data_IF_108820405202
#
_entry.id   IF_108820405202
#
_cell.length_a   1.000
_cell.length_b   1.000
_cell.length_c   1.000
_cell.angle_alpha   90.00
_cell.angle_beta   90.00
_cell.angle_gamma   90.00
#
_symmetry.space_group_name_H-M   'P 1'
#
loop_
_entity.id
_entity.type
_entity.pdbx_description
1 polymer ?
#
# COMPACT_ATOMS: atom_id res chain seq x y z
N UNK A 1 42.88 -91.75 81.30
CA UNK A 1 42.93 -91.31 79.86
C UNK A 1 42.08 -89.76 79.36
N UNK A 2 42.20 -88.70 79.69
CA UNK A 2 41.28 -88.33 79.26
C UNK A 2 41.04 -87.91 77.47
N UNK A 3 39.77 -87.50 77.06
CA UNK A 3 38.99 -87.38 75.95
C UNK A 3 39.18 -86.19 75.59
N UNK A 4 39.97 -85.07 74.73
CA UNK A 4 39.80 -83.98 74.28
C UNK A 4 39.05 -84.30 72.78
N UNK A 5 37.85 -83.42 72.95
CA UNK A 5 36.70 -83.10 72.01
C UNK A 5 37.45 -81.66 71.45
N UNK A 6 38.12 -81.29 70.27
CA UNK A 6 38.90 -80.18 69.82
C UNK A 6 37.58 -79.60 69.12
N UNK A 7 36.42 -78.65 69.49
CA UNK A 7 35.78 -77.79 69.08
C UNK A 7 36.92 -76.28 68.74
N UNK A 8 37.31 -76.79 67.28
CA UNK A 8 37.72 -75.79 66.37
C UNK A 8 36.31 -74.87 66.24
N UNK A 9 36.22 -73.85 66.60
CA UNK A 9 35.75 -72.65 66.37
C UNK A 9 36.14 -72.25 65.58
N UNK A 10 35.46 -72.48 64.30
CA UNK A 10 35.82 -71.79 62.94
C UNK A 10 34.45 -70.42 63.14
N UNK A 11 34.43 -69.53 63.39
CA UNK A 11 33.95 -68.48 62.48
C UNK A 11 34.40 -67.38 62.70
N UNK A 12 35.37 -66.89 62.35
CA UNK A 12 35.43 -65.19 61.35
C UNK A 12 34.08 -65.37 60.85
N UNK A 13 32.81 -64.62 61.55
CA UNK A 13 32.24 -63.98 61.23
C UNK A 13 31.58 -62.84 60.52
N UNK A 14 32.77 -63.25 59.14
CA UNK A 14 32.38 -62.01 58.27
C UNK A 14 31.53 -61.13 58.54
N UNK A 15 31.37 -60.16 58.69
CA UNK A 15 30.11 -59.23 58.31
C UNK A 15 29.43 -59.94 57.27
N UNK A 16 28.40 -60.20 57.68
CA UNK A 16 27.30 -60.21 56.16
C UNK A 16 26.88 -58.68 56.25
N UNK A 17 27.57 -58.22 55.25
CA UNK A 17 26.61 -56.75 54.51
C UNK A 17 25.44 -57.58 54.35
N UNK A 18 24.29 -57.11 55.29
CA UNK A 18 22.77 -57.37 54.46
C UNK A 18 23.08 -56.57 53.58
N UNK A 19 23.11 -57.44 52.42
CA UNK A 19 22.30 -57.01 51.12
C UNK A 19 21.15 -56.32 50.77
N UNK A 20 20.90 -55.22 51.35
CA UNK A 20 19.56 -55.06 51.57
C UNK A 20 18.83 -54.63 49.97
N UNK A 21 18.54 -55.62 49.62
CA UNK A 21 17.74 -55.87 48.37
C UNK A 21 17.26 -54.24 48.55
N UNK A 22 16.62 -53.11 47.88
CA UNK A 22 15.73 -52.40 47.99
C UNK A 22 14.51 -52.97 47.70
N UNK A 23 13.57 -53.14 49.18
CA UNK A 23 12.19 -53.63 48.84
C UNK A 23 11.73 -52.76 48.70
N UNK A 24 11.31 -52.09 47.49
CA UNK A 24 10.89 -50.82 46.74
C UNK A 24 9.29 -51.31 47.10
N UNK A 25 8.84 -50.46 47.89
CA UNK A 25 7.54 -50.72 48.32
C UNK A 25 6.82 -50.65 47.28
N UNK A 26 5.75 -51.86 47.03
CA UNK A 26 4.91 -51.50 46.15
C UNK A 26 3.67 -50.16 45.42
N UNK A 27 3.77 -49.44 46.76
CA UNK A 27 3.25 -48.37 47.27
C UNK A 27 4.21 -46.86 46.40
N UNK A 28 5.53 -47.40 46.44
CA UNK A 28 6.37 -45.91 46.08
C UNK A 28 6.78 -46.01 44.10
N UNK A 29 6.33 -47.30 44.04
CA UNK A 29 6.03 -47.71 42.27
C UNK A 29 4.82 -46.92 41.84
N UNK A 30 3.70 -47.53 41.93
CA UNK A 30 2.68 -46.67 41.97
C UNK A 30 2.23 -45.39 42.22
N UNK A 31 2.96 -44.56 42.59
CA UNK A 31 3.25 -43.03 42.73
C UNK A 31 3.81 -42.48 41.99
N UNK A 32 5.19 -43.07 41.74
CA UNK A 32 5.90 -42.99 40.76
C UNK A 32 5.46 -43.28 39.19
N UNK A 33 4.82 -44.37 38.80
CA UNK A 33 4.42 -44.49 37.46
C UNK A 33 2.97 -43.39 37.35
N UNK A 34 2.34 -42.98 38.66
CA UNK A 34 1.52 -41.92 38.34
C UNK A 34 1.91 -40.41 38.24
N UNK A 35 3.15 -40.24 38.85
CA UNK A 35 3.51 -39.27 38.55
C UNK A 35 4.09 -39.28 37.06
N UNK A 36 4.68 -39.95 36.81
CA UNK A 36 5.50 -39.81 35.29
C UNK A 36 4.31 -40.23 34.68
N UNK A 37 3.19 -40.28 34.62
CA UNK A 37 1.80 -40.42 33.46
C UNK A 37 1.57 -38.81 33.90
N UNK A 38 1.27 -38.32 35.20
CA UNK A 38 0.91 -36.84 35.28
C UNK A 38 1.91 -35.98 34.31
N UNK A 39 3.22 -36.03 34.66
CA UNK A 39 4.38 -35.20 33.88
C UNK A 39 4.79 -35.00 32.64
N UNK A 40 3.84 -36.62 31.52
CA UNK A 40 3.86 -36.80 30.78
C UNK A 40 2.86 -36.88 29.91
N UNK A 41 1.44 -36.56 30.66
CA UNK A 41 0.32 -35.55 30.18
C UNK A 41 0.46 -34.07 29.78
N UNK A 42 0.91 -33.74 31.31
CA UNK A 42 1.18 -31.90 31.07
C UNK A 42 2.73 -31.58 29.81
N UNK A 43 3.60 -32.26 30.21
CA UNK A 43 4.38 -32.15 28.64
C UNK A 43 3.86 -31.79 27.36
N UNK A 44 3.38 -33.59 27.19
CA UNK A 44 2.79 -33.46 25.83
C UNK A 44 1.68 -32.26 25.43
N UNK A 45 0.50 -32.32 26.69
CA UNK A 45 -0.44 -30.65 26.03
C UNK A 45 0.37 -29.23 26.04
N UNK A 46 1.79 -29.38 26.59
CA UNK A 46 2.50 -27.82 26.65
C UNK A 46 2.91 -28.27 25.44
N UNK A 47 3.71 -29.39 24.79
CA UNK A 47 4.27 -29.39 23.47
C UNK A 47 3.56 -29.16 22.23
N UNK A 48 2.03 -29.68 22.15
CA UNK A 48 0.82 -29.14 21.86
C UNK A 48 0.58 -27.89 21.48
N UNK A 49 0.35 -27.18 22.94
CA UNK A 49 0.20 -25.48 22.66
C UNK A 49 0.98 -25.02 21.72
N UNK A 50 2.27 -25.31 22.21
CA UNK A 50 3.61 -24.69 21.76
C UNK A 50 3.83 -24.95 20.15
N UNK A 51 3.45 -26.48 20.06
CA UNK A 51 3.37 -26.04 18.26
C UNK A 51 2.58 -25.32 17.53
N UNK A 52 0.92 -25.27 17.89
CA UNK A 52 -0.22 -24.49 17.94
C UNK A 52 0.39 -23.04 18.31
N UNK A 53 1.03 -22.41 18.76
CA UNK A 53 1.21 -20.94 19.14
C UNK A 53 2.14 -20.90 17.92
N UNK A 54 3.25 -21.53 17.59
CA UNK A 54 4.26 -21.80 16.72
C UNK A 54 3.76 -21.71 14.88
N UNK A 55 2.84 -22.52 15.14
CA UNK A 55 2.32 -22.30 13.63
C UNK A 55 1.72 -20.85 13.22
N UNK A 56 0.79 -20.70 14.53
CA UNK A 56 -0.18 -19.38 14.92
C UNK A 56 1.00 -17.95 14.27
N UNK A 57 1.89 -18.12 14.80
CA UNK A 57 3.32 -16.89 14.75
C UNK A 57 3.70 -16.69 13.70
N UNK A 58 4.25 -17.87 12.97
CA UNK A 58 4.40 -18.07 11.61
C UNK A 58 3.48 -17.73 10.45
N UNK A 59 2.31 -18.16 10.51
CA UNK A 59 1.58 -17.71 9.70
C UNK A 59 1.16 -15.86 10.01
N UNK A 60 0.99 -15.31 11.19
CA UNK A 60 0.79 -14.14 11.62
C UNK A 60 2.50 -13.20 10.75
N UNK A 61 3.60 -13.83 10.94
CA UNK A 61 4.75 -13.37 10.31
C UNK A 61 4.76 -12.92 8.37
N UNK A 62 4.08 -14.24 8.46
CA UNK A 62 3.82 -13.98 6.65
C UNK A 62 2.90 -13.17 6.31
N UNK A 63 1.92 -13.12 6.72
CA UNK A 63 0.49 -12.17 6.74
C UNK A 63 0.90 -10.57 6.79
N UNK A 64 2.05 -10.34 8.25
CA UNK A 64 2.89 -9.19 8.24
C UNK A 64 3.71 -8.81 6.76
N UNK A 65 4.62 -9.41 6.37
CA UNK A 65 4.89 -9.46 5.45
C UNK A 65 3.99 -8.88 4.45
N UNK A 66 3.35 -9.96 3.96
CA UNK A 66 2.57 -9.09 2.92
C UNK A 66 1.69 -7.93 2.75
N UNK A 67 1.68 -7.60 4.09
CA UNK A 67 0.75 -6.70 4.17
C UNK A 67 1.82 -5.33 4.26
N UNK A 68 2.66 -5.37 4.58
CA UNK A 68 3.60 -4.28 4.12
C UNK A 68 4.17 -4.25 3.16
N UNK A 69 3.62 -5.35 2.16
CA UNK A 69 4.29 -4.98 0.72
C UNK A 69 2.73 -4.93 -0.03
N UNK A 70 1.91 -5.14 0.24
CA UNK A 70 0.79 -4.20 -0.34
C UNK A 70 1.06 -2.91 0.12
N UNK A 71 0.87 -2.71 1.54
CA UNK A 71 1.49 -1.17 1.57
C UNK A 71 2.07 -0.22 0.77
N UNK A 72 3.30 -1.08 0.36
CA UNK A 72 4.32 -0.28 -0.44
C UNK A 72 3.76 -0.18 -2.02
N UNK A 73 3.58 -1.15 -2.74
CA UNK A 73 2.33 -0.89 -3.59
C UNK A 73 1.13 0.16 -3.52
N UNK A 74 0.62 0.18 -2.36
CA UNK A 74 -0.10 1.28 -2.67
C UNK A 74 0.02 2.53 -2.32
N UNK A 75 0.71 2.96 -1.66
CA UNK A 75 1.97 3.96 -1.80
C UNK A 75 2.17 4.44 -3.16
N UNK A 76 3.12 3.48 -3.80
CA UNK A 76 3.40 3.49 -5.41
C UNK A 76 2.10 3.91 -6.14
N UNK A 77 1.39 3.55 -6.50
CA UNK A 77 -0.44 3.38 -6.59
C UNK A 77 -0.69 5.28 -6.34
N UNK A 78 -1.02 5.70 -4.83
CA UNK A 78 -1.14 6.94 -4.66
C UNK A 78 -0.18 8.15 -5.28
N UNK A 79 1.23 7.67 -5.31
CA UNK A 79 2.05 8.86 -6.41
C UNK A 79 1.94 8.72 -7.36
N UNK A 80 1.35 7.82 -8.12
CA UNK A 80 1.70 7.73 -9.92
C UNK A 80 0.04 8.54 -9.81
N UNK A 81 -0.91 8.47 -8.95
CA UNK A 81 -2.14 9.06 -9.53
C UNK A 81 -2.17 10.36 -9.15
N UNK A 82 -0.82 11.05 -8.40
CA UNK A 82 -0.81 12.56 -7.66
C UNK A 82 -0.30 12.50 -9.08
N UNK A 83 0.81 12.33 -9.78
CA UNK A 83 1.53 12.88 -10.87
C UNK A 83 0.48 12.96 -12.07
N UNK A 84 -0.29 11.82 -12.38
CA UNK A 84 -1.44 11.53 -13.37
C UNK A 84 -2.48 13.03 -13.06
N UNK A 85 -3.15 13.40 -11.76
CA UNK A 85 -3.80 14.23 -12.25
C UNK A 85 -2.98 15.90 -12.33
N UNK A 86 -1.33 15.59 -11.69
CA UNK A 86 -0.93 16.73 -12.21
C UNK A 86 -0.55 17.07 -13.45
N UNK A 87 -0.76 16.42 -14.08
CA UNK A 87 -0.30 16.22 -15.60
C UNK A 87 -1.83 16.59 -16.46
N UNK A 88 -2.89 16.03 -15.73
CA UNK A 88 -4.03 16.45 -16.49
C UNK A 88 -4.61 17.40 -16.45
N UNK A 89 -4.14 18.13 -15.35
CA UNK A 89 -4.84 19.60 -14.78
C UNK A 89 -3.28 20.34 -15.64
N UNK A 90 -2.66 20.34 -16.17
CA UNK A 90 -2.00 21.01 -17.03
C UNK A 90 -1.89 20.77 -18.49
N UNK A 91 -2.47 19.85 -19.01
CA UNK A 91 -3.02 19.39 -19.99
C UNK A 91 -4.35 20.64 -20.36
N UNK A 92 -5.36 20.03 -19.23
CA UNK A 92 -6.72 21.09 -18.95
C UNK A 92 -6.34 22.64 -19.20
N UNK A 93 -5.55 23.27 -18.91
CA UNK A 93 -5.00 24.57 -18.73
C UNK A 93 -4.39 25.15 -19.93
N UNK A 94 -3.66 24.03 -20.31
CA UNK A 94 -3.41 24.24 -21.74
C UNK A 94 -3.97 24.42 -23.45
N UNK A 95 -5.08 23.45 -22.94
CA UNK A 95 -6.26 23.08 -24.34
C UNK A 95 -7.06 24.59 -23.60
N UNK A 96 -7.28 25.25 -22.52
CA UNK A 96 -8.01 26.68 -22.32
C UNK A 96 -7.27 27.26 -22.66
N UNK A 97 -5.65 27.40 -22.74
CA UNK A 97 -4.93 28.66 -23.01
C UNK A 97 -5.36 28.90 -24.59
N UNK A 98 -5.40 27.48 -25.40
CA UNK A 98 -4.93 27.30 -26.68
C UNK A 98 -6.30 27.50 -27.15
N UNK A 99 -7.62 27.18 -26.94
CA UNK A 99 -8.73 27.60 -27.50
C UNK A 99 -8.89 29.15 -27.16
N UNK A 100 -8.90 29.78 -26.41
CA UNK A 100 -8.74 31.92 -26.31
C UNK A 100 -7.43 31.82 -27.32
N UNK A 101 -6.71 31.40 -27.62
CA UNK A 101 -5.96 31.36 -28.19
C UNK A 101 -6.00 31.58 -29.75
N UNK A 102 -7.00 30.65 -29.90
CA UNK A 102 -7.38 30.50 -31.50
C UNK A 102 -8.69 31.64 -31.92
N UNK A 103 -9.68 31.85 -30.85
CA UNK A 103 -10.72 32.59 -31.18
C UNK A 103 -10.69 34.10 -31.86
N UNK A 104 -9.88 34.52 -31.12
CA UNK A 104 -9.29 36.09 -31.48
C UNK A 104 -8.45 36.03 -33.10
N UNK A 105 -7.84 35.31 -33.52
CA UNK A 105 -6.90 35.11 -34.71
C UNK A 105 -8.36 34.64 -35.85
N UNK A 106 -8.97 34.01 -35.92
CA UNK A 106 -10.02 33.68 -36.48
C UNK A 106 -10.87 34.87 -36.50
N UNK A 107 -11.56 35.69 -35.84
CA UNK A 107 -12.31 36.70 -36.02
C UNK A 107 -11.62 37.98 -36.41
N UNK A 108 -10.05 38.18 -35.74
CA UNK A 108 -9.24 38.87 -37.19
C UNK A 108 -9.25 38.70 -38.46
N UNK A 109 -9.29 37.33 -38.58
CA UNK A 109 -9.07 37.10 -40.28
C UNK A 109 -10.62 37.47 -40.77
N UNK A 110 -11.49 37.24 -40.10
CA UNK A 110 -12.95 37.61 -40.69
C UNK A 110 -13.68 38.71 -40.46
N UNK A 111 -12.88 39.96 -39.99
CA UNK A 111 -12.81 41.36 -39.57
C UNK A 111 -12.19 41.68 -41.09
N UNK A 112 -11.26 41.21 -41.33
CA UNK A 112 -9.74 41.63 -42.77
C UNK A 112 -10.51 41.11 -43.97
N UNK A 113 -11.44 39.99 -43.87
CA UNK A 113 -11.98 39.62 -45.21
C UNK A 113 -13.16 40.60 -45.37
N UNK A 114 -13.98 41.17 -44.50
CA UNK A 114 -14.98 41.88 -44.66
C UNK A 114 -15.10 43.67 -45.18
N UNK A 115 -13.31 43.93 -45.13
CA UNK A 115 -13.10 45.27 -44.95
C UNK A 115 -13.13 45.37 -46.88
N UNK A 116 -13.91 46.28 -47.87
CA UNK A 116 -13.76 46.65 -48.75
C UNK A 116 -12.77 47.10 -49.79
N UNK A 117 -11.97 45.76 -50.51
CA UNK A 117 -10.95 46.17 -51.44
C UNK A 117 -10.61 48.09 -51.79
N UNK A 118 -11.47 48.78 -51.57
CA UNK A 118 -11.89 49.83 -52.42
C UNK A 118 -11.06 50.76 -51.64
N UNK A 119 -10.60 50.15 -50.88
CA UNK A 119 -9.38 51.68 -50.06
C UNK A 119 -10.01 52.80 -49.10
N UNK A 120 -11.41 52.88 -48.94
CA UNK A 120 -12.03 53.90 -48.64
C UNK A 120 -12.26 53.82 -46.87
N UNK A 121 -12.13 52.51 -46.19
CA UNK A 121 -12.60 52.53 -45.21
C UNK A 121 -11.15 51.61 -44.28
N UNK A 122 -10.94 52.11 -43.25
CA UNK A 122 -9.72 51.92 -42.50
C UNK A 122 -10.26 51.25 -40.98
N UNK A 123 -9.48 50.48 -40.30
CA UNK A 123 -9.88 50.37 -39.34
C UNK A 123 -8.53 50.58 -38.23
N UNK A 124 -8.77 51.53 -37.08
CA UNK A 124 -7.70 52.28 -36.04
C UNK A 124 -7.89 51.25 -34.86
N UNK A 125 -9.22 50.63 -34.73
CA UNK A 125 -8.89 49.52 -33.03
C UNK A 125 -10.52 48.76 -33.56
N UNK A 126 -9.46 47.34 -33.08
CA UNK A 126 -10.70 46.23 -32.43
C UNK A 126 -10.41 45.71 -31.02
N UNK A 127 -11.09 45.47 -30.20
CA UNK A 127 -11.35 44.95 -29.44
C UNK A 127 -12.03 44.11 -28.74
N UNK A 128 -11.29 43.42 -28.55
CA UNK A 128 -13.04 42.27 -28.16
C UNK A 128 -12.76 41.66 -26.44
N UNK A 129 -13.68 42.14 -25.90
CA UNK A 129 -13.85 41.19 -24.62
C UNK A 129 -15.23 40.78 -24.31
N UNK A 130 -14.73 39.63 -24.03
CA UNK A 130 -15.96 38.42 -23.98
C UNK A 130 -16.48 38.28 -25.44
N UNK A 131 -18.13 38.09 -25.16
CA UNK A 131 -18.74 37.55 -26.54
C UNK A 131 -19.07 39.09 -27.40
N UNK A 132 -18.45 40.29 -27.03
CA UNK A 132 -18.88 41.51 -27.35
C UNK A 132 -17.64 41.74 -28.63
N UNK A 133 -17.72 42.39 -29.76
CA UNK A 133 -16.34 43.15 -30.65
C UNK A 133 -16.92 44.52 -30.71
N UNK A 134 -16.07 45.73 -30.43
CA UNK A 134 -16.06 47.10 -30.96
C UNK A 134 -15.11 47.08 -31.88
N UNK A 135 -15.32 47.74 -32.92
CA UNK A 135 -14.41 48.03 -33.88
C UNK A 135 -14.56 49.40 -34.13
N UNK A 136 -13.49 50.16 -34.04
CA UNK A 136 -13.66 51.78 -34.41
C UNK A 136 -12.63 52.11 -35.90
N UNK A 137 -12.84 52.61 -36.60
CA UNK A 137 -12.55 53.15 -37.63
C UNK A 137 -13.34 54.45 -38.46
N UNK A 138 -12.59 54.64 -39.79
CA UNK A 138 -12.62 55.81 -40.58
C UNK A 138 -12.88 55.51 -41.39
N UNK A 139 -13.72 56.20 -42.43
CA UNK A 139 -14.04 56.16 -43.80
C UNK A 139 -14.20 57.43 -44.60
N UNK A 140 -13.98 57.78 -45.84
CA UNK A 140 -13.79 58.63 -46.59
C UNK A 140 -15.02 58.70 -47.05
N UNK A 141 -15.65 57.34 -47.33
CA UNK A 141 -17.05 57.56 -48.24
C UNK A 141 -18.32 57.00 -47.14
N UNK A 142 -19.45 57.89 -46.59
CA UNK A 142 -20.53 56.82 -46.08
C UNK A 142 -20.95 55.82 -46.54
N UNK A 143 -21.37 56.21 -48.09
CA UNK A 143 -21.79 54.90 -48.62
C UNK A 143 -21.51 53.35 -48.64
N UNK A 144 -20.11 53.23 -48.35
CA UNK A 144 -19.04 51.84 -48.14
C UNK A 144 -19.85 51.77 -46.18
N UNK A 145 -20.01 52.12 -45.11
CA UNK A 145 -20.75 51.56 -44.16
C UNK A 145 -21.92 50.13 -43.67
N UNK A 146 -22.70 50.55 -44.94
CA UNK A 146 -23.89 49.53 -44.93
C UNK A 146 -23.26 48.50 -45.62
N UNK A 147 -22.70 48.64 -46.68
CA UNK A 147 -21.57 47.17 -47.44
C UNK A 147 -20.75 46.44 -46.82
N UNK A 148 -20.49 47.01 -45.59
CA UNK A 148 -18.66 46.42 -44.72
C UNK A 148 -20.19 46.09 -43.38
N UNK A 149 -21.60 46.16 -43.31
CA UNK A 149 -22.25 45.85 -41.92
C UNK A 149 -23.02 44.36 -42.38
N UNK A 150 -22.95 44.43 -44.12
CA UNK A 150 -23.69 43.43 -44.82
C UNK A 150 -22.29 42.49 -44.92
N UNK A 151 -21.57 42.58 -45.19
CA UNK A 151 -20.24 41.67 -45.31
C UNK A 151 -19.78 41.23 -44.06
N UNK A 152 -20.20 41.99 -42.92
CA UNK A 152 -19.76 41.33 -41.50
C UNK A 152 -20.49 40.18 -40.73
N UNK A 153 -22.44 40.59 -41.35
CA UNK A 153 -23.20 39.88 -41.38
C UNK A 153 -23.38 38.33 -41.86
N UNK A 154 -22.46 38.38 -42.91
CA UNK A 154 -22.53 37.28 -44.16
C UNK A 154 -21.50 36.18 -43.39
N UNK A 155 -20.05 36.74 -42.66
CA UNK A 155 -18.94 36.22 -42.06
C UNK A 155 -19.12 35.40 -40.85
#
# INVERSE_FOLDING_TARGET
>A
MIKVNLLTDQTSRTRKKSFVTPTVSSTGLIFLALFLLAAGGISGWYFYVKHEINKCREKQKILRAEEARLKGLKQEIEKFEKLKQQRLSRIEVIEQLKENQKGPVLLLNSVIQSIPRNGLLWLSNLTQKDDRVRIVGNTKNTEVIPDFMINLAAS
#
